data_IF_897919716482
#
_entry.id   IF_897919716482
#
_cell.length_a   1.000
_cell.length_b   1.000
_cell.length_c   1.000
_cell.angle_alpha   90.00
_cell.angle_beta   90.00
_cell.angle_gamma   90.00
#
_symmetry.space_group_name_H-M   'P 1'
#
loop_
_entity.id
_entity.type
_entity.pdbx_description
1 polymer ?
#
# COMPACT_ATOMS: atom_id res chain seq x y z
N UNK A 1 14.67 -4.27 6.67
CA UNK A 1 14.15 -4.84 8.00
C UNK A 1 13.21 -6.36 7.77
N UNK A 2 13.26 -7.61 8.17
CA UNK A 2 12.56 -8.58 7.86
C UNK A 2 11.11 -8.28 9.31
N UNK A 3 9.71 -8.15 8.60
CA UNK A 3 8.95 -7.95 9.33
C UNK A 3 8.26 -9.45 10.76
N UNK A 4 8.21 -10.16 9.44
CA UNK A 4 7.62 -11.81 9.61
C UNK A 4 8.71 -12.69 8.50
N UNK A 5 8.63 -13.70 8.93
CA UNK A 5 9.71 -14.82 7.48
C UNK A 5 9.10 -14.33 6.04
N UNK A 6 10.10 -13.72 5.45
CA UNK A 6 9.51 -13.59 3.80
C UNK A 6 9.30 -12.18 3.46
N UNK A 7 8.87 -11.78 4.93
CA UNK A 7 8.36 -10.41 4.56
C UNK A 7 9.31 -9.02 4.63
N UNK A 8 9.98 -8.26 4.23
CA UNK A 8 11.15 -7.01 4.32
C UNK A 8 10.23 -5.78 3.98
N UNK A 9 10.35 -4.97 4.99
CA UNK A 9 10.08 -3.83 5.00
C UNK A 9 11.32 -2.84 4.55
N UNK A 10 10.92 -2.24 3.46
CA UNK A 10 11.94 -1.06 3.17
C UNK A 10 11.37 0.25 3.42
N UNK A 11 11.82 0.80 4.63
CA UNK A 11 11.35 2.01 5.38
C UNK A 11 11.68 3.19 3.98
N UNK A 12 10.65 3.77 3.71
CA UNK A 12 10.82 5.48 3.35
C UNK A 12 9.83 6.18 3.86
N UNK A 13 9.34 7.52 3.13
CA UNK A 13 8.13 8.31 3.03
C UNK A 13 7.16 7.29 3.60
N UNK A 14 6.70 6.67 2.26
CA UNK A 14 5.82 5.41 2.20
C UNK A 14 6.36 4.14 2.77
N UNK A 15 6.06 3.13 2.71
CA UNK A 15 6.67 1.99 3.31
C UNK A 15 6.21 0.89 2.17
N UNK A 16 7.30 0.43 1.65
CA UNK A 16 7.35 -0.77 0.66
C UNK A 16 7.40 -2.07 1.30
N UNK A 17 6.59 -2.99 0.90
CA UNK A 17 7.06 -4.05 1.60
C UNK A 17 7.17 -5.43 0.50
N UNK A 18 8.67 -6.26 0.12
CA UNK A 18 9.29 -7.03 -0.19
C UNK A 18 8.52 -8.65 0.33
N UNK A 19 7.73 -8.84 -0.57
CA UNK A 19 7.30 -10.53 -0.40
C UNK A 19 8.16 -11.51 -1.16
N UNK A 20 9.19 -12.17 -0.42
CA UNK A 20 9.64 -13.44 -0.78
C UNK A 20 8.80 -14.72 -0.68
N UNK A 21 8.66 -15.32 -1.99
CA UNK A 21 8.19 -16.39 -2.12
C UNK A 21 9.40 -17.49 -2.94
N UNK A 22 9.13 -18.83 -2.84
CA UNK A 22 10.41 -19.78 -3.38
C UNK A 22 11.15 -19.20 -4.83
N UNK A 23 10.35 -18.98 -5.35
CA UNK A 23 11.26 -18.70 -7.06
C UNK A 23 10.80 -17.32 -7.62
N UNK A 24 10.16 -16.26 -6.78
CA UNK A 24 9.89 -15.00 -7.11
C UNK A 24 9.57 -14.14 -6.11
N UNK A 25 9.69 -12.88 -6.39
CA UNK A 25 9.40 -11.75 -5.25
C UNK A 25 8.25 -10.83 -5.82
N UNK A 26 7.31 -10.96 -5.07
CA UNK A 26 6.51 -9.75 -5.17
C UNK A 26 6.90 -8.33 -4.33
N UNK A 27 6.50 -7.07 -4.54
CA UNK A 27 6.28 -5.78 -4.43
C UNK A 27 5.09 -5.57 -4.14
N UNK A 28 4.77 -4.56 -2.87
CA UNK A 28 3.73 -4.36 -2.01
C UNK A 28 4.25 -2.86 -2.21
N UNK A 29 4.07 -1.52 -3.30
CA UNK A 29 3.77 -0.08 -3.60
C UNK A 29 5.28 0.00 -4.18
N UNK A 30 6.08 1.03 -4.18
CA UNK A 30 7.04 1.21 -4.92
C UNK A 30 8.16 2.16 -4.21
N UNK A 31 7.29 3.35 -3.01
CA UNK A 31 7.96 4.52 -2.47
C UNK A 31 7.76 5.79 -3.50
N UNK A 32 8.59 6.62 -3.13
CA UNK A 32 8.90 8.04 -4.01
C UNK A 32 9.70 7.42 -5.49
N UNK A 33 10.02 8.40 -6.22
CA UNK A 33 10.18 8.06 -7.78
C UNK A 33 11.94 7.57 -7.44
N UNK A 34 12.86 8.08 -6.60
CA UNK A 34 13.75 7.64 -6.04
C UNK A 34 14.14 6.21 -5.15
N UNK A 35 13.36 5.62 -5.23
CA UNK A 35 13.62 4.19 -4.30
C UNK A 35 14.19 3.14 -5.06
N UNK A 36 14.15 3.19 -6.48
CA UNK A 36 14.36 2.31 -6.86
C UNK A 36 15.99 1.56 -6.46
N UNK A 37 16.64 2.17 -6.74
CA UNK A 37 18.22 1.71 -5.74
C UNK A 37 17.89 1.21 -4.48
N UNK A 38 17.12 1.83 -3.72
CA UNK A 38 16.99 0.95 -1.79
C UNK A 38 16.33 -0.59 -1.98
N UNK A 39 15.07 -0.48 -2.98
CA UNK A 39 14.26 -1.38 -3.43
C UNK A 39 15.68 -2.46 -4.02
N UNK A 40 16.40 -2.51 -4.68
CA UNK A 40 17.17 -3.18 -5.00
C UNK A 40 18.27 -3.59 -4.64
N UNK A 41 18.66 -2.67 -3.61
CA UNK A 41 19.54 -3.32 -2.69
C UNK A 41 18.99 -3.79 -1.41
N UNK A 42 17.86 -3.78 -1.30
CA UNK A 42 16.92 -4.72 -0.23
C UNK A 42 16.67 -6.29 -0.56
N UNK A 43 16.49 -6.43 -2.37
CA UNK A 43 16.06 -7.79 -3.00
C UNK A 43 17.63 -8.59 -3.60
N UNK A 44 18.92 -7.85 -3.09
CA UNK A 44 20.47 -8.16 -3.04
C UNK A 44 20.41 -8.92 -1.30
N UNK A 45 20.20 -8.23 -0.47
CA UNK A 45 20.49 -7.94 0.71
C UNK A 45 19.89 -9.25 1.35
N UNK A 46 18.91 -9.84 0.59
CA UNK A 46 18.29 -11.08 0.88
C UNK A 46 18.65 -12.24 0.04
N UNK A 47 19.55 -11.83 -0.65
CA UNK A 47 20.39 -13.22 -1.39
C UNK A 47 19.53 -13.48 -2.74
N UNK A 48 19.07 -12.63 -3.45
CA UNK A 48 18.23 -12.48 -4.39
C UNK A 48 18.50 -11.83 -5.97
N UNK A 49 18.00 -11.59 -6.71
CA UNK A 49 18.48 -10.90 -8.13
C UNK A 49 16.82 -9.91 -8.30
N UNK A 50 17.50 -9.07 -9.35
CA UNK A 50 16.49 -8.39 -9.52
C UNK A 50 15.39 -8.60 -10.24
N UNK A 51 16.01 -9.64 -11.17
CA UNK A 51 15.35 -10.21 -12.24
C UNK A 51 13.72 -11.41 -11.85
N UNK A 52 14.48 -11.50 -9.78
CA UNK A 52 13.12 -12.40 -9.69
C UNK A 52 11.85 -11.29 -8.96
N UNK A 53 11.91 -10.13 -9.00
CA UNK A 53 10.91 -9.78 -8.85
C UNK A 53 10.21 -9.78 -10.52
N UNK A 54 8.78 -10.59 -9.99
CA UNK A 54 8.16 -10.49 -10.89
C UNK A 54 6.48 -9.95 -11.30
N UNK A 55 6.25 -9.53 -9.48
CA UNK A 55 4.76 -8.53 -10.33
C UNK A 55 4.93 -7.32 -8.82
N UNK A 56 4.02 -6.71 -9.23
CA UNK A 56 4.45 -5.52 -8.23
C UNK A 56 2.87 -4.99 -8.05
N UNK A 57 2.56 -4.65 -6.77
CA UNK A 57 0.94 -4.73 -6.18
C UNK A 57 0.46 -3.30 -5.85
N UNK A 58 0.12 -2.77 -6.41
CA UNK A 58 0.16 -1.30 -5.90
C UNK A 58 -1.26 -0.86 -5.27
N UNK A 59 -1.37 -0.45 -3.77
CA UNK A 59 -2.32 -0.71 -2.92
C UNK A 59 -3.33 0.92 -3.38
N UNK A 60 -2.62 1.64 -4.13
CA UNK A 60 -3.67 3.14 -4.26
C UNK A 60 -2.35 4.01 -5.76
N UNK A 61 -2.90 5.03 -6.14
CA UNK A 61 -2.50 5.41 -6.92
C UNK A 61 -1.28 7.08 -6.64
N UNK A 62 -1.12 7.38 -5.24
CA UNK A 62 -0.27 8.33 -4.50
C UNK A 62 1.00 8.09 -5.23
N UNK A 63 2.08 9.42 -5.55
CA UNK A 63 2.79 9.27 -5.89
C UNK A 63 3.98 8.68 -4.99
N UNK A 64 3.80 8.93 -3.61
CA UNK A 64 4.59 8.60 -2.99
C UNK A 64 4.72 6.39 -2.60
N UNK A 65 3.64 6.34 -3.36
CA UNK A 65 3.45 5.00 -3.41
C UNK A 65 3.72 4.43 -4.86
N UNK A 66 4.00 5.23 -6.06
CA UNK A 66 4.05 4.71 -7.31
C UNK A 66 5.26 5.51 -8.09
N UNK A 67 5.88 6.22 -6.97
CA UNK A 67 6.88 7.08 -7.81
C UNK A 67 8.21 6.25 -8.20
N UNK A 68 8.18 5.08 -8.12
CA UNK A 68 9.33 4.10 -8.54
C UNK A 68 8.90 3.49 -9.75
N UNK A 69 7.56 2.87 -9.53
CA UNK A 69 7.13 1.70 -10.47
C UNK A 69 7.81 1.90 -11.92
N UNK A 70 7.33 2.62 -12.99
CA UNK A 70 7.88 3.34 -14.03
C UNK A 70 9.31 2.69 -13.96
N UNK A 71 10.35 3.02 -12.94
CA UNK A 71 11.52 2.50 -13.37
C UNK A 71 11.70 0.91 -13.37
N UNK A 72 10.94 0.52 -11.99
CA UNK A 72 11.74 -1.02 -11.69
C UNK A 72 10.53 -1.84 -12.47
N UNK A 73 9.34 -1.11 -13.33
CA UNK A 73 9.05 -1.93 -14.57
C UNK A 73 9.79 -2.15 -15.53
N UNK A 74 10.58 -0.86 -15.98
CA UNK A 74 11.65 -0.64 -16.62
C UNK A 74 12.56 -1.56 -16.69
N UNK A 75 13.28 -2.26 -15.51
CA UNK A 75 14.41 -2.94 -15.40
C UNK A 75 13.72 -4.19 -15.13
N UNK A 76 12.89 -4.67 -15.00
CA UNK A 76 12.76 -5.77 -14.10
C UNK A 76 11.46 -6.76 -15.05
N UNK A 77 10.77 -5.87 -16.04
CA UNK A 77 9.53 -6.33 -16.86
C UNK A 77 8.60 -6.63 -15.60
N UNK A 78 8.46 -6.76 -14.21
CA UNK A 78 7.51 -6.79 -13.69
C UNK A 78 5.92 -6.66 -14.14
N UNK A 79 5.14 -7.41 -13.53
CA UNK A 79 3.61 -7.16 -13.88
C UNK A 79 3.29 -6.11 -12.59
N UNK A 80 2.51 -5.35 -13.31
CA UNK A 80 1.77 -4.56 -12.54
C UNK A 80 0.29 -4.36 -11.94
N UNK A 81 -0.19 -5.01 -11.04
CA UNK A 81 -1.27 -4.99 -10.53
C UNK A 81 -2.07 -3.82 -9.51
N UNK A 82 -2.90 -2.99 -10.09
CA UNK A 82 -3.94 -1.81 -9.20
C UNK A 82 -4.93 -1.90 -9.61
N UNK A 83 -6.07 -1.78 -8.85
CA UNK A 83 -7.43 -1.69 -8.76
C UNK A 83 -8.26 -0.81 -10.08
N UNK A 84 -9.00 -1.29 -10.62
CA UNK A 84 -9.58 -0.75 -11.76
C UNK A 84 -9.75 0.79 -11.78
N UNK A 85 -10.11 1.15 -10.63
CA UNK A 85 -10.46 2.73 -10.25
C UNK A 85 -9.22 3.79 -10.21
N UNK A 86 -8.29 3.18 -9.84
CA UNK A 86 -6.96 4.24 -9.94
C UNK A 86 -6.04 3.44 -11.14
N UNK A 87 -5.70 3.16 -11.93
CA UNK A 87 -5.39 2.38 -13.14
C UNK A 87 -5.36 3.44 -13.97
N UNK A 88 -6.58 4.12 -13.96
CA UNK A 88 -6.37 5.63 -15.01
C UNK A 88 -5.22 6.45 -14.90
N UNK A 89 -4.87 6.85 -13.22
CA UNK A 89 -4.20 7.71 -12.82
C UNK A 89 -3.01 7.05 -12.57
N UNK A 90 -2.51 6.24 -12.47
CA UNK A 90 -1.59 5.18 -12.61
C UNK A 90 -0.91 5.33 -14.14
N UNK A 91 -1.83 5.43 -14.96
CA UNK A 91 -1.64 5.35 -16.22
C UNK A 91 -1.40 6.85 -16.99
N UNK A 92 -1.58 7.77 -15.79
CA UNK A 92 -1.41 9.25 -16.66
C UNK A 92 -2.25 9.62 -17.38
N UNK A 93 -3.77 8.71 -17.48
CA UNK A 93 -4.66 8.89 -18.27
C UNK A 93 -5.61 10.09 -17.60
N UNK A 94 -5.78 9.94 -16.48
CA UNK A 94 -6.47 10.58 -15.82
C UNK A 94 -5.97 11.18 -14.41
N UNK A 95 -6.52 12.40 -14.19
CA UNK A 95 -5.95 13.62 -13.11
C UNK A 95 -6.09 12.85 -11.51
N UNK A 96 -5.26 12.77 -10.14
CA UNK A 96 -5.18 12.45 -9.22
C UNK A 96 -6.06 13.51 -8.56
N UNK A 97 -7.58 12.76 -7.93
CA UNK A 97 -8.40 13.65 -7.40
C UNK A 97 -7.83 14.37 -5.68
N UNK A 98 -8.20 15.74 -5.52
CA UNK A 98 -7.39 16.07 -4.05
C UNK A 98 -8.38 15.69 -3.58
N UNK A 99 -7.83 15.23 -2.00
CA UNK A 99 -8.46 15.06 -0.96
C UNK A 99 -9.02 16.34 -0.55
N UNK A 100 -10.66 15.21 0.29
CA UNK A 100 -11.35 16.19 1.13
C UNK A 100 -11.19 16.39 2.28
N UNK A 101 -10.45 17.49 2.84
CA UNK A 101 -10.35 17.84 4.03
C UNK A 101 -11.10 17.79 5.27
N UNK A 102 -10.99 17.46 6.25
CA UNK A 102 -11.82 17.21 7.45
C UNK A 102 -11.85 18.00 8.19
N UNK A 103 -10.87 19.16 8.20
CA UNK A 103 -10.02 19.63 9.05
C UNK A 103 -9.41 20.96 8.96
N UNK A 104 -8.96 22.47 9.45
CA UNK A 104 -8.19 23.03 8.67
C UNK A 104 -6.89 22.75 9.45
N UNK A 105 -6.79 22.48 10.21
CA UNK A 105 -5.37 21.13 10.87
C UNK A 105 -4.67 20.52 9.31
N UNK A 106 -5.79 19.64 9.19
CA UNK A 106 -5.67 18.26 8.00
C UNK A 106 -5.20 19.47 6.53
N UNK A 107 -6.16 20.19 6.30
CA UNK A 107 -5.86 21.37 5.15
C UNK A 107 -4.62 22.10 5.36
N UNK A 108 -4.21 22.89 5.70
CA UNK A 108 -2.78 23.33 6.60
C UNK A 108 -1.46 22.23 6.73
N UNK A 109 -1.68 21.04 6.83
CA UNK A 109 -0.88 20.00 6.83
C UNK A 109 -0.73 19.32 5.32
N UNK A 110 -2.12 19.05 4.82
CA UNK A 110 -2.32 18.79 3.48
C UNK A 110 -1.10 19.89 2.17
N UNK A 111 -1.72 21.09 2.46
CA UNK A 111 -1.23 22.52 1.70
C UNK A 111 0.21 22.18 1.56
N UNK A 112 0.64 21.94 3.27
CA UNK A 112 2.56 22.45 3.14
C UNK A 112 3.17 20.88 2.78
N UNK A 113 2.86 19.56 2.71
CA UNK A 113 3.18 18.12 2.56
C UNK A 113 3.33 17.41 1.34
N UNK A 114 2.28 17.41 0.62
CA UNK A 114 1.38 17.16 -0.74
C UNK A 114 2.45 17.64 -1.88
N UNK A 115 2.83 19.10 -1.98
CA UNK A 115 3.91 19.93 -2.88
C UNK A 115 5.30 19.17 -3.08
N UNK A 116 5.25 18.72 -1.33
CA UNK A 116 6.83 18.40 -2.21
C UNK A 116 6.96 16.59 -1.90
N UNK A 117 5.91 16.23 -3.10
CA UNK A 117 6.10 14.69 -3.24
C UNK A 117 6.05 14.81 -4.87
N UNK A 118 6.96 14.95 -5.72
CA UNK A 118 7.26 14.99 -6.75
C UNK A 118 6.35 14.12 -7.39
N UNK A 119 5.53 14.40 -8.53
CA UNK A 119 4.34 13.26 -9.28
C UNK A 119 5.13 11.83 -10.02
N UNK A 120 4.53 11.07 -9.83
CA UNK A 120 5.10 9.59 -10.24
C UNK A 120 4.95 9.61 -12.03
N UNK A 121 5.89 9.32 -12.30
CA UNK A 121 6.10 9.05 -13.61
C UNK A 121 4.99 7.72 -14.24
N UNK A 122 3.95 8.30 -15.27
CA UNK A 122 3.03 7.31 -15.53
C UNK A 122 3.84 5.72 -16.38
N UNK A 123 3.03 4.73 -15.09
CA UNK A 123 3.32 3.38 -16.04
C UNK A 123 2.04 2.61 -16.00
N UNK A 124 2.52 1.39 -17.34
CA UNK A 124 1.12 0.40 -17.20
C UNK A 124 0.51 0.05 -16.18
N UNK A 125 -0.47 -0.54 -16.10
CA UNK A 125 -0.97 -1.55 -15.35
C UNK A 125 -1.63 -2.70 -15.87
N UNK A 126 -1.07 -4.13 -15.83
CA UNK A 126 -0.91 -5.19 -16.82
C UNK A 126 -2.37 -6.13 -16.12
N UNK A 127 -3.04 -5.91 -15.35
CA UNK A 127 -4.42 -6.46 -14.59
C UNK A 127 -5.19 -5.79 -13.59
N UNK A 128 -5.64 -4.93 -13.67
CA UNK A 128 -6.95 -4.32 -12.86
C UNK A 128 -7.31 -5.56 -11.87
N UNK A 129 -7.47 -4.61 -10.75
CA UNK A 129 -7.72 -5.54 -9.39
C UNK A 129 -9.19 -4.95 -8.81
N UNK A 130 -10.07 -6.19 -8.61
CA UNK A 130 -11.55 -5.50 -7.80
C UNK A 130 -11.92 -6.18 -6.72
N UNK A 131 -12.74 -6.24 -5.98
CA UNK A 131 -13.19 -6.69 -4.75
C UNK A 131 -12.94 -8.21 -4.73
N UNK A 132 -12.22 -8.65 -4.14
CA UNK A 132 -12.48 -10.05 -3.63
C UNK A 132 -11.32 -11.09 -4.84
N UNK A 133 -10.72 -9.98 -5.87
CA UNK A 133 -9.87 -10.97 -6.70
C UNK A 133 -8.77 -11.43 -5.92
N UNK A 134 -8.34 -12.55 -6.22
CA UNK A 134 -6.98 -13.55 -6.03
C UNK A 134 -6.09 -13.14 -6.68
N UNK A 135 -4.70 -12.48 -5.68
CA UNK A 135 -3.89 -12.52 -6.28
C UNK A 135 -2.54 -13.76 -6.16
N UNK A 136 -1.46 -14.11 -7.03
CA UNK A 136 -0.79 -14.89 -7.40
C UNK A 136 0.19 -14.83 -6.38
N UNK A 137 -0.31 -15.43 -5.19
CA UNK A 137 1.33 -15.42 -4.45
C UNK A 137 0.61 -17.14 -3.37
N UNK A 138 1.99 -17.41 -2.75
CA UNK A 138 2.15 -18.67 -2.49
C UNK A 138 1.49 -19.46 -1.54
N UNK A 139 0.75 -18.65 -0.46
CA UNK A 139 0.19 -18.50 0.38
C UNK A 139 -1.72 -18.29 -0.28
N UNK A 140 -1.64 -17.44 -0.93
CA UNK A 140 -3.48 -17.22 -1.36
C UNK A 140 -2.98 -15.94 -1.04
N UNK A 141 -3.57 -14.98 -1.59
CA UNK A 141 -3.86 -13.28 -1.24
C UNK A 141 -4.87 -13.01 -1.90
N UNK A 142 -6.16 -12.08 -1.22
CA UNK A 142 -7.05 -11.77 -1.35
C UNK A 142 -6.99 -9.91 -1.69
N UNK A 143 -7.68 -9.43 -2.32
CA UNK A 143 -8.23 -7.96 -2.44
C UNK A 143 -9.28 -7.70 -1.61
N UNK A 144 -8.82 -6.38 -1.24
CA UNK A 144 -10.13 -5.91 -0.38
C UNK A 144 -10.12 -4.99 -1.14
N UNK A 145 -11.07 -4.50 -1.60
CA UNK A 145 -11.37 -3.10 -2.10
C UNK A 145 -12.10 -2.12 -0.44
N UNK A 146 -11.12 -0.88 -0.31
CA UNK A 146 -10.86 -0.15 0.64
C UNK A 146 -11.26 1.13 0.56
N UNK A 147 -12.02 1.73 -0.43
CA UNK A 147 -11.98 3.26 -1.45
C UNK A 147 -11.93 4.32 -0.39
N UNK A 148 -11.93 5.66 -0.35
CA UNK A 148 -11.92 6.51 0.45
C UNK A 148 -10.75 7.69 0.48
N UNK A 149 -9.68 6.90 1.18
CA UNK A 149 -8.44 7.58 0.60
C UNK A 149 -7.97 7.92 -0.94
N UNK A 150 -8.29 6.94 -1.82
CA UNK A 150 -8.46 7.06 -3.58
C UNK A 150 -9.77 6.13 -3.35
N UNK A 151 -10.39 6.62 -4.88
CA UNK A 151 -11.51 5.83 -5.24
C UNK A 151 -10.84 4.30 -5.44
N UNK A 152 -9.47 4.06 -6.19
CA UNK A 152 -9.33 2.70 -6.07
C UNK A 152 -8.55 2.18 -4.88
N UNK A 153 -8.17 2.51 -3.93
CA UNK A 153 -7.72 2.07 -2.36
C UNK A 153 -7.84 0.97 -2.00
N UNK A 154 -6.65 -0.03 -2.00
CA UNK A 154 -7.23 -1.57 -2.16
C UNK A 154 -6.23 -2.41 -0.73
N UNK A 155 -6.18 -3.16 -0.11
CA UNK A 155 -5.72 -4.09 0.73
C UNK A 155 -5.80 -5.09 0.52
N UNK A 156 -4.47 -5.44 0.51
CA UNK A 156 -3.97 -7.02 0.42
C UNK A 156 -4.06 -8.12 1.74
N UNK A 157 -4.90 -9.11 1.78
CA UNK A 157 -4.95 -9.90 2.74
C UNK A 157 -4.81 -10.97 2.24
N UNK A 158 -4.28 -11.71 3.10
CA UNK A 158 -3.33 -13.19 3.02
C UNK A 158 -3.91 -14.08 4.27
N UNK A 159 -5.38 -14.46 4.19
CA UNK A 159 -5.61 -15.02 5.41
C UNK A 159 -4.78 -16.48 6.14
N UNK A 160 -3.98 -17.04 5.02
CA UNK A 160 -3.22 -18.37 5.40
C UNK A 160 -2.22 -17.84 6.59
N UNK A 161 -1.57 -16.55 6.17
CA UNK A 161 -0.88 -16.10 7.21
C UNK A 161 -0.86 -15.12 8.09
N UNK A 162 -2.78 -14.71 8.09
CA UNK A 162 -2.82 -13.81 9.08
C UNK A 162 -2.50 -12.82 8.68
N UNK A 163 -1.99 -11.83 7.72
CA UNK A 163 -1.94 -10.62 7.65
C UNK A 163 -2.06 -9.98 6.77
N UNK A 164 -2.41 -8.29 6.61
CA UNK A 164 -2.80 -7.46 6.34
C UNK A 164 -2.07 -6.81 5.74
N UNK A 165 -2.04 -5.95 4.25
CA UNK A 165 -0.90 -4.53 3.67
C UNK A 165 -2.20 -4.27 3.61
N UNK A 166 -2.44 -3.00 4.46
CA UNK A 166 -3.87 -1.67 4.53
C UNK A 166 -3.43 -0.76 3.58
N UNK A 167 -2.17 -0.88 2.59
CA UNK A 167 -1.96 0.48 1.96
C UNK A 167 -2.27 1.88 3.32
N UNK A 168 -2.72 2.99 2.47
CA UNK A 168 -3.46 4.09 3.52
C UNK A 168 -4.75 4.40 3.68
N UNK A 169 -5.49 3.12 3.90
CA UNK A 169 -6.70 3.19 4.41
C UNK A 169 -5.99 2.71 5.69
N UNK A 170 -5.36 2.40 6.35
CA UNK A 170 -5.01 2.36 7.53
C UNK A 170 -3.76 2.36 7.89
N UNK A 171 -3.34 3.99 8.76
CA UNK A 171 -1.87 3.87 9.31
C UNK A 171 -1.51 3.73 10.68
N UNK A 172 -0.20 4.26 11.12
CA UNK A 172 0.31 4.53 12.39
C UNK A 172 0.57 6.00 12.11
N UNK A 173 0.48 6.50 13.30
CA UNK A 173 1.05 7.73 13.37
C UNK A 173 1.79 7.97 14.32
N UNK A 174 2.49 8.83 14.97
CA UNK A 174 4.01 8.98 15.33
C UNK A 174 4.08 8.64 16.54
N UNK A 175 2.81 8.42 17.39
CA UNK A 175 2.41 7.88 18.67
C UNK A 175 2.46 6.24 18.83
N UNK A 176 2.84 5.82 17.95
CA UNK A 176 2.49 4.70 17.08
C UNK A 176 1.13 3.92 17.05
N UNK A 177 0.04 5.12 17.37
CA UNK A 177 -1.86 4.41 17.44
C UNK A 177 -1.65 4.22 16.03
N UNK A 178 -2.76 2.98 15.87
CA UNK A 178 -3.52 2.60 14.80
C UNK A 178 -4.32 3.78 14.38
N UNK A 179 -4.40 4.69 13.24
CA UNK A 179 -5.59 5.78 12.62
C UNK A 179 -6.20 5.38 11.63
N UNK A 180 -7.29 5.87 10.80
CA UNK A 180 -7.65 5.74 9.74
C UNK A 180 -6.78 6.88 8.81
N UNK A 181 -6.10 6.32 7.67
CA UNK A 181 -5.42 7.39 7.24
C UNK A 181 -5.77 8.70 6.83
N UNK A 182 -4.60 9.75 6.55
CA UNK A 182 -5.08 11.47 6.30
C UNK A 182 -5.19 11.13 4.90
N UNK A 183 -5.78 12.24 4.42
CA UNK A 183 -5.96 12.80 3.18
C UNK A 183 -6.77 12.46 2.17
N UNK A 184 -7.88 11.62 2.75
CA UNK A 184 -8.73 11.55 1.96
C UNK A 184 -9.79 12.15 0.89
N UNK A 185 -9.82 11.54 0.06
CA UNK A 185 -10.66 11.90 -1.11
C UNK A 185 -12.44 11.73 -0.55
N UNK A 186 -12.47 10.83 0.01
CA UNK A 186 -14.04 10.54 1.13
C UNK A 186 -13.41 10.05 2.57
N UNK A 187 -13.82 11.21 3.31
CA UNK A 187 -13.36 10.85 4.69
C UNK A 187 -14.50 9.08 5.18
N UNK A 188 -15.81 9.73 5.08
CA UNK A 188 -16.90 8.82 5.32
C UNK A 188 -16.40 7.27 4.63
N UNK A 189 -16.38 7.10 3.66
CA UNK A 189 -16.07 5.97 2.89
C UNK A 189 -14.36 5.45 3.80
N UNK A 190 -13.26 6.17 3.53
CA UNK A 190 -12.54 5.83 4.10
C UNK A 190 -12.71 5.41 5.95
N UNK A 191 -13.15 5.75 6.65
CA UNK A 191 -13.84 5.34 7.93
C UNK A 191 -14.90 3.91 7.64
N UNK A 192 -15.69 4.04 6.87
CA UNK A 192 -15.86 2.46 6.64
C UNK A 192 -15.58 1.36 5.93
N UNK A 193 -14.77 2.07 4.84
CA UNK A 193 -13.34 1.00 4.53
C UNK A 193 -12.32 0.32 5.78
N UNK A 194 -12.00 1.22 6.66
CA UNK A 194 -11.25 0.87 7.94
C UNK A 194 -12.37 0.18 8.82
N UNK A 195 -13.23 -0.08 8.82
CA UNK A 195 -14.65 -0.78 9.80
C UNK A 195 -14.29 -2.60 8.71
N UNK A 196 -14.91 -2.40 7.84
CA UNK A 196 -14.33 -3.81 6.89
C UNK A 196 -13.61 -4.38 7.26
N UNK A 197 -11.93 -3.56 6.73
CA UNK A 197 -10.80 -4.36 7.62
C UNK A 197 -10.95 -4.44 8.85
N UNK A 198 -10.82 -4.01 9.96
CA UNK A 198 -11.61 -4.78 11.02
C UNK A 198 -12.09 -5.89 11.33
N UNK A 199 -13.32 -6.58 10.50
CA UNK A 199 -13.80 -7.50 10.52
C UNK A 199 -12.69 -8.67 10.18
N UNK A 200 -11.74 -8.32 9.68
CA UNK A 200 -11.34 -9.61 8.85
C UNK A 200 -10.49 -10.06 10.50
N UNK A 201 -10.00 -11.42 10.17
CA UNK A 201 -8.91 -11.68 11.32
C UNK A 201 -7.44 -11.87 10.93
N UNK A 202 -6.59 -11.11 11.46
CA UNK A 202 -5.12 -11.01 11.08
C UNK A 202 -4.04 -10.78 12.37
N UNK A 203 -2.82 -11.52 12.27
CA UNK A 203 -2.27 -10.53 13.57
C UNK A 203 -1.24 -9.60 12.90
N UNK A 204 -0.95 -9.65 11.93
CA UNK A 204 0.09 -8.80 11.71
C UNK A 204 -0.69 -7.74 10.10
N UNK A 205 -0.06 -6.60 10.59
CA UNK A 205 -0.84 -5.71 9.89
C UNK A 205 0.05 -4.23 9.34
N UNK A 206 0.71 -4.43 7.65
CA UNK A 206 2.10 -3.85 7.23
C UNK A 206 1.23 -2.62 6.38
N UNK A 207 1.32 -1.76 7.19
CA UNK A 207 0.54 0.32 6.73
C UNK A 207 1.49 0.35 5.19
N UNK A 208 1.14 1.55 4.72
CA UNK A 208 1.94 2.39 3.90
C UNK A 208 2.46 3.66 4.72
N UNK A 209 1.80 3.83 5.82
CA UNK A 209 2.83 4.91 6.22
C UNK A 209 3.04 4.45 7.88
N UNK A 210 3.59 4.57 8.58
CA UNK A 210 4.57 3.93 9.87
C UNK A 210 4.81 3.21 9.99
N UNK A 211 4.93 2.08 11.38
CA UNK A 211 5.65 0.59 11.49
C UNK A 211 5.01 -0.41 11.34
N UNK A 212 4.75 -1.12 10.73
CA UNK A 212 4.49 -2.45 10.94
C UNK A 212 3.86 -2.99 12.19
N UNK A 213 2.62 -4.09 12.61
CA UNK A 213 2.37 -4.84 13.56
C UNK A 213 2.48 -5.80 13.26
N UNK A 214 3.90 -6.53 13.96
CA UNK A 214 3.88 -8.32 14.40
C UNK A 214 2.95 -9.29 14.68
N UNK A 215 2.07 -8.16 16.18
CA UNK A 215 1.09 -8.91 16.72
C UNK A 215 -0.21 -8.52 16.88
N UNK A 216 -1.38 -8.89 17.75
CA UNK A 216 -2.22 -7.92 17.87
C UNK A 216 -3.04 -6.61 16.79
N UNK A 217 -2.38 -6.90 15.53
CA UNK A 217 -3.35 -5.65 14.92
C UNK A 217 -4.49 -5.71 14.20
N UNK A 218 -5.24 -6.75 14.53
CA UNK A 218 -7.14 -6.96 14.10
C UNK A 218 -7.15 -6.47 15.55
N UNK A 219 -7.05 -6.42 16.94
CA UNK A 219 -7.63 -6.14 18.17
C UNK A 219 -7.29 -4.56 18.17
N UNK A 220 -5.91 -4.01 17.79
CA UNK A 220 -5.79 -2.68 17.39
C UNK A 220 -6.80 -1.76 16.61
N UNK A 221 -7.26 -2.48 15.04
CA UNK A 221 -8.06 -1.99 14.09
C UNK A 221 -9.65 -2.47 14.75
N UNK A 222 -10.30 -3.13 15.28
CA UNK A 222 -11.46 -3.82 16.30
C UNK A 222 -11.80 -1.93 17.77
N UNK A 223 -10.39 -1.91 18.09
CA UNK A 223 -10.51 -1.00 18.78
C UNK A 223 -10.60 0.60 18.45
N UNK A 224 -9.90 0.23 17.44
CA UNK A 224 -10.29 1.88 16.36
C UNK A 224 -11.60 1.79 16.27
N UNK A 225 -12.14 0.75 14.94
CA UNK A 225 -13.58 1.20 14.49
C UNK A 225 -14.82 1.07 15.26
N UNK A 226 -14.38 0.96 16.69
CA UNK A 226 -15.80 1.03 17.76
C UNK A 226 -15.83 2.31 17.79
N UNK A 227 -14.83 3.11 17.87
CA UNK A 227 -14.88 4.61 17.89
C UNK A 227 -15.19 5.42 16.91
N UNK A 228 -15.34 4.77 15.54
CA UNK A 228 -15.93 5.49 14.30
C UNK A 228 -17.24 5.05 14.21
N UNK A 229 -18.17 4.51 15.14
CA UNK A 229 -19.39 4.51 14.76
C UNK A 229 -20.10 5.31 14.76
#
# INVERSE_FOLDING_TARGET
MEVVLGVHLIAGLSQVYLYREADRLTLIDTGLFNNTAQIFAAIDAIGRKTEDLRQIVVTHSHADHTGSLAALVERTGAQVLAHALDAPVIRGVAPEPPPAYESDTERELGERVIPLVPPAPPCRVDRELHDGDEIDLDTGARVVHVPGHTAGSIAVYLPKRRMLFSGDAGERDLEDNVIVGVFNVDGALARASFRKMAELDFEVACFGHGRPMDKAASLAFRKLAEKLA
#
